data_IF_328855399376
#
_entry.id   IF_328855399376
#
_cell.length_a   1.000
_cell.length_b   1.000
_cell.length_c   1.000
_cell.angle_alpha   90.00
_cell.angle_beta   90.00
_cell.angle_gamma   90.00
#
_symmetry.space_group_name_H-M   'P 1'
#
loop_
_entity.id
_entity.type
_entity.pdbx_description
1 polymer ?
#
# COMPACT_ATOMS: atom_id res chain seq x y z
N UNK A 1 12.75 5.44 12.42
CA UNK A 1 12.57 4.40 11.29
C UNK A 1 11.16 4.90 11.20
N UNK A 2 10.94 4.69 9.66
CA UNK A 2 9.40 4.66 8.61
C UNK A 2 8.73 4.37 9.52
N UNK A 3 7.62 5.32 9.82
CA UNK A 3 6.02 4.89 10.12
C UNK A 3 5.08 4.14 9.13
N UNK A 4 4.67 3.36 9.15
CA UNK A 4 3.27 2.50 8.75
C UNK A 4 2.47 2.60 9.22
N UNK A 5 1.32 3.08 8.58
CA UNK A 5 -0.03 3.31 9.46
C UNK A 5 -1.28 2.62 7.96
N UNK A 6 -1.06 1.26 8.88
CA UNK A 6 -2.10 -0.05 7.73
C UNK A 6 -3.88 0.56 8.31
N UNK A 7 -4.45 0.63 7.16
CA UNK A 7 -5.86 1.02 7.37
C UNK A 7 -6.57 0.17 6.45
N UNK A 8 -6.90 -0.83 6.98
CA UNK A 8 -8.39 -1.77 6.14
C UNK A 8 -7.96 -3.40 6.07
N UNK A 9 -7.48 -4.24 4.73
CA UNK A 9 -7.61 -6.01 5.04
C UNK A 9 -6.60 -6.77 5.34
N UNK A 10 -6.27 -7.67 5.13
CA UNK A 10 -4.85 -8.29 5.55
C UNK A 10 -4.32 -8.42 4.16
N UNK A 11 -4.48 -8.21 3.16
CA UNK A 11 -3.87 -7.54 1.99
C UNK A 11 -2.93 -6.07 2.47
N UNK A 12 -3.66 -5.78 2.85
CA UNK A 12 -3.24 -4.04 3.43
C UNK A 12 -1.68 -4.34 4.32
N UNK A 13 -2.47 -5.23 5.13
CA UNK A 13 -1.37 -5.49 6.57
C UNK A 13 0.05 -6.04 5.68
N UNK A 14 0.15 -7.16 4.99
CA UNK A 14 0.91 -7.33 4.00
C UNK A 14 1.69 -6.34 3.37
N UNK A 15 1.34 -5.78 2.21
CA UNK A 15 1.64 -5.05 1.72
C UNK A 15 2.78 -3.57 2.58
N UNK A 16 1.84 -3.84 3.81
CA UNK A 16 2.43 -2.58 4.69
C UNK A 16 3.29 -3.02 5.36
N UNK A 17 3.93 -4.27 5.99
CA UNK A 17 4.98 -4.53 6.42
C UNK A 17 6.39 -4.87 4.99
N UNK A 18 5.65 -5.75 3.66
CA UNK A 18 6.49 -4.86 2.42
C UNK A 18 7.12 -3.40 2.70
N UNK A 19 5.91 -2.16 2.43
CA UNK A 19 6.63 -1.46 2.66
C UNK A 19 7.62 -0.76 3.68
N UNK A 20 6.64 -1.29 4.90
CA UNK A 20 7.92 -0.96 6.07
C UNK A 20 9.83 -1.11 6.08
N UNK A 21 9.49 -2.50 5.79
CA UNK A 21 11.06 -3.05 5.27
C UNK A 21 11.67 -2.37 4.13
N UNK A 22 11.18 -2.18 3.32
CA UNK A 22 12.07 -1.42 2.06
C UNK A 22 11.95 0.19 2.48
N UNK A 23 11.17 0.82 2.99
CA UNK A 23 11.56 2.02 3.81
C UNK A 23 12.79 1.97 4.09
N UNK A 24 12.58 0.89 5.28
CA UNK A 24 13.79 1.36 6.28
C UNK A 24 14.97 1.06 5.28
N UNK A 25 15.46 -0.34 4.80
CA UNK A 25 16.18 -0.56 3.89
C UNK A 25 16.70 0.88 3.28
N UNK A 26 15.88 1.89 2.96
CA UNK A 26 15.89 2.99 2.31
C UNK A 26 16.61 4.22 2.71
N UNK A 27 15.93 3.86 4.11
CA UNK A 27 16.76 5.04 5.02
C UNK A 27 15.70 5.99 5.47
N UNK A 28 14.04 5.36 4.84
CA UNK A 28 13.20 6.92 5.15
C UNK A 28 12.58 7.09 6.32
N UNK A 29 13.62 7.59 7.46
CA UNK A 29 12.90 8.04 8.90
C UNK A 29 11.93 9.01 8.97
N UNK A 30 12.37 10.06 7.97
CA UNK A 30 11.43 11.07 8.24
C UNK A 30 10.67 10.99 7.51
N UNK A 31 9.66 9.61 7.26
CA UNK A 31 8.35 9.38 6.51
C UNK A 31 7.21 9.10 6.90
N UNK A 32 5.97 9.12 7.01
CA UNK A 32 4.59 8.14 7.13
C UNK A 32 4.24 7.37 6.11
N UNK A 33 4.07 6.34 5.85
CA UNK A 33 3.33 6.06 5.07
C UNK A 33 2.13 5.69 5.32
N UNK A 34 0.99 5.96 4.52
CA UNK A 34 -0.57 5.56 5.39
C UNK A 34 -1.20 4.76 3.89
N UNK A 35 -1.33 3.55 4.68
CA UNK A 35 -1.77 2.38 3.58
C UNK A 35 -3.49 2.38 3.73
N UNK A 36 -4.34 2.76 2.72
CA UNK A 36 -6.13 3.75 3.03
C UNK A 36 -6.59 2.25 2.44
N UNK A 37 -7.83 2.29 2.69
CA UNK A 37 -8.88 1.11 2.39
C UNK A 37 -10.08 2.12 1.64
N UNK A 38 -10.75 1.59 0.65
CA UNK A 38 -11.73 1.99 -0.23
C UNK A 38 -13.43 1.18 0.13
N UNK A 39 -13.01 0.32 0.86
CA UNK A 39 -14.28 -0.43 0.73
C UNK A 39 -15.83 -0.18 1.30
N UNK A 40 -15.49 1.28 2.47
CA UNK A 40 -16.59 2.16 2.73
C UNK A 40 -16.08 3.17 2.72
N UNK A 41 -17.41 4.04 2.67
CA UNK A 41 -17.25 5.50 2.82
C UNK A 41 -16.18 5.89 4.37
N UNK A 42 -16.85 5.16 5.26
CA UNK A 42 -16.22 5.41 6.73
C UNK A 42 -14.65 5.12 6.77
N UNK A 43 -14.26 4.00 5.90
CA UNK A 43 -12.78 4.03 5.68
C UNK A 43 -12.25 5.45 5.38
N UNK A 44 -12.64 5.57 4.35
CA UNK A 44 -12.18 6.49 3.71
C UNK A 44 -12.05 7.82 4.32
N UNK A 45 -12.77 8.25 5.47
CA UNK A 45 -12.84 9.16 6.42
C UNK A 45 -12.20 9.12 7.76
N UNK A 46 -12.19 8.03 8.05
CA UNK A 46 -10.93 7.47 8.96
C UNK A 46 -9.77 7.80 8.53
N UNK A 47 -9.22 7.62 6.86
CA UNK A 47 -8.28 7.81 6.65
C UNK A 47 -7.47 9.50 6.31
N UNK A 48 -8.68 10.12 6.01
CA UNK A 48 -8.59 11.62 6.34
C UNK A 48 -8.10 12.09 7.87
N UNK A 49 -9.37 11.66 8.50
CA UNK A 49 -8.53 11.70 10.01
C UNK A 49 -7.59 11.58 10.67
N UNK A 50 -7.00 10.62 9.91
CA UNK A 50 -5.97 9.68 10.55
C UNK A 50 -4.63 10.88 9.86
N UNK A 51 -4.48 11.03 8.78
CA UNK A 51 -3.63 11.80 7.91
C UNK A 51 -3.62 12.87 8.71
N UNK A 52 -4.32 13.68 9.07
CA UNK A 52 -4.83 14.94 10.18
C UNK A 52 -4.14 15.46 11.31
N UNK A 53 -4.14 14.01 12.21
CA UNK A 53 -3.77 13.76 13.19
C UNK A 53 -2.24 13.39 13.15
N UNK A 54 -1.69 13.03 12.03
CA UNK A 54 -0.26 12.12 11.95
C UNK A 54 0.24 13.30 12.05
N UNK A 55 -0.27 14.03 10.76
CA UNK A 55 0.72 15.90 10.49
C UNK A 55 0.77 16.49 11.48
N UNK A 56 -0.76 16.72 12.21
CA UNK A 56 -0.67 17.64 13.34
C UNK A 56 0.57 16.91 14.18
N UNK A 57 0.68 15.91 14.83
CA UNK A 57 1.18 15.07 16.00
C UNK A 57 2.82 15.08 15.84
N UNK A 58 3.10 15.75 14.04
CA UNK A 58 4.45 15.27 13.36
C UNK A 58 4.72 16.12 12.30
N UNK A 59 4.37 17.50 12.24
CA UNK A 59 4.84 18.64 11.46
C UNK A 59 6.31 18.67 10.54
N UNK A 60 7.02 18.05 10.63
CA UNK A 60 8.71 18.11 10.46
C UNK A 60 8.36 16.56 9.21
N UNK A 61 7.44 15.39 9.22
CA UNK A 61 8.02 14.34 8.79
C UNK A 61 6.76 14.39 7.23
N UNK A 62 7.11 13.81 6.35
CA UNK A 62 6.85 13.87 5.14
C UNK A 62 5.76 12.52 4.93
N UNK A 63 4.49 12.86 4.79
CA UNK A 63 3.03 11.50 4.83
C UNK A 63 2.99 11.77 3.00
N UNK A 64 3.18 9.75 2.99
CA UNK A 64 2.85 9.08 1.64
C UNK A 64 1.57 8.89 2.06
N UNK A 65 0.32 8.81 0.94
CA UNK A 65 -0.53 8.08 1.13
C UNK A 65 -0.73 7.06 -0.51
N UNK A 66 -1.52 6.04 0.09
CA UNK A 66 -1.45 4.50 -0.88
C UNK A 66 -2.54 3.94 -0.43
N UNK A 67 -2.46 2.76 -1.00
CA UNK A 67 -3.71 1.98 -0.92
C UNK A 67 -5.21 1.99 -1.81
N UNK A 68 -5.88 1.35 -1.14
CA UNK A 68 -7.43 1.38 -2.45
C UNK A 68 -8.06 2.78 -2.55
N UNK A 69 -8.19 3.60 -1.49
CA UNK A 69 -8.59 5.22 -1.42
C UNK A 69 -8.07 6.03 -2.42
N UNK A 70 -6.54 5.65 -1.99
CA UNK A 70 -5.63 6.79 -2.82
C UNK A 70 -5.10 6.48 -4.39
N UNK A 71 -5.43 4.87 -4.95
CA UNK A 71 -6.01 4.85 -5.95
C UNK A 71 -6.95 4.85 -6.76
N UNK A 72 -8.45 4.84 -6.21
CA UNK A 72 -9.47 5.49 -6.63
C UNK A 72 -9.68 7.05 -6.82
N UNK A 73 -8.97 7.96 -5.63
CA UNK A 73 -9.58 9.02 -5.89
C UNK A 73 -8.28 9.81 -5.35
N UNK A 74 -7.14 9.88 -6.22
CA UNK A 74 -5.80 10.30 -5.48
C UNK A 74 -6.13 12.08 -5.65
N UNK A 75 -6.97 12.50 -6.61
CA UNK A 75 -7.45 13.73 -6.30
C UNK A 75 -7.53 14.23 -4.77
N UNK A 76 -8.38 13.63 -4.18
CA UNK A 76 -8.73 13.61 -3.09
C UNK A 76 -7.76 14.03 -1.90
N UNK A 77 -6.84 13.48 -2.08
CA UNK A 77 -5.48 13.31 -0.70
C UNK A 77 -4.87 13.73 -1.37
N UNK A 78 -4.39 14.17 -2.86
CA UNK A 78 -3.32 15.15 -3.21
C UNK A 78 -3.78 16.73 -3.01
N UNK A 79 -5.32 17.17 -3.04
CA UNK A 79 -5.79 18.03 -2.41
C UNK A 79 -5.80 18.64 -0.72
N UNK A 80 -5.11 17.80 -0.42
CA UNK A 80 -5.12 17.61 1.35
C UNK A 80 -3.35 18.14 1.60
N UNK A 81 -3.04 19.47 2.03
CA UNK A 81 -2.04 20.26 2.52
C UNK A 81 -1.45 19.55 3.09
N UNK A 82 -1.70 18.32 3.97
CA UNK A 82 -1.21 17.36 5.23
C UNK A 82 -0.43 16.41 4.15
N UNK A 83 -0.40 16.21 2.73
CA UNK A 83 0.27 14.88 2.43
C UNK A 83 1.42 15.65 1.13
N UNK A 84 2.21 15.26 1.43
CA UNK A 84 3.36 15.39 -0.01
C UNK A 84 3.49 14.75 -1.11
N UNK A 85 2.64 13.54 -0.94
CA UNK A 85 2.62 12.77 -2.20
C UNK A 85 1.54 11.59 -2.06
N UNK A 86 1.07 11.20 -3.29
CA UNK A 86 -0.31 10.33 -3.13
C UNK A 86 0.64 9.05 -4.01
N UNK A 87 0.76 8.13 -3.96
CA UNK A 87 1.09 6.40 -4.56
C UNK A 87 0.31 5.45 -4.94
N UNK A 88 0.00 5.34 -6.06
CA UNK A 88 -0.91 3.87 -6.80
C UNK A 88 -0.59 2.58 -6.42
N UNK A 89 -1.66 1.74 -6.49
CA UNK A 89 -1.30 0.18 -5.89
C UNK A 89 -0.35 -0.47 -6.45
N UNK A 90 0.14 -0.24 -8.07
CA UNK A 90 1.03 -0.48 -8.79
C UNK A 90 2.28 0.01 -8.16
N UNK A 91 2.40 1.23 -7.99
CA UNK A 91 3.70 1.85 -7.96
C UNK A 91 4.28 1.83 -6.18
N UNK A 92 3.26 1.42 -5.61
CA UNK A 92 3.85 1.31 -4.07
C UNK A 92 4.67 -0.30 -3.78
N UNK A 93 4.34 -1.11 -4.64
CA UNK A 93 5.24 -2.02 -5.04
C UNK A 93 6.51 -2.00 -5.45
N UNK A 94 6.67 -1.21 -6.53
CA UNK A 94 7.84 -1.16 -6.94
C UNK A 94 8.67 0.40 -6.29
N UNK A 95 9.69 0.68 -6.59
CA UNK A 95 10.79 1.85 -5.65
C UNK A 95 9.89 3.53 -6.11
N UNK A 96 8.86 3.37 -6.42
CA UNK A 96 8.25 4.37 -6.91
C UNK A 96 7.77 5.20 -5.17
N UNK A 97 7.20 4.36 -4.21
CA UNK A 97 6.97 4.49 -3.15
C UNK A 97 8.54 5.32 -2.62
N UNK A 98 9.40 5.19 -3.05
CA UNK A 98 10.65 5.21 -2.34
C UNK A 98 11.86 6.95 -2.60
N UNK A 99 11.49 7.14 -3.94
CA UNK A 99 11.52 8.54 -4.06
C UNK A 99 11.46 9.43 -3.35
N UNK A 100 12.72 9.93 -3.69
CA UNK A 100 12.65 11.97 -2.42
C UNK A 100 12.06 12.76 -3.16
N UNK A 101 12.14 13.97 -1.92
CA UNK A 101 11.79 15.17 -2.62
C UNK A 101 11.75 15.77 -3.97
N UNK A 102 11.47 15.98 -4.63
CA UNK A 102 11.25 16.53 -5.58
C UNK A 102 10.55 15.44 -6.87
N UNK A 103 9.52 14.62 -6.67
CA UNK A 103 9.34 13.65 -7.41
C UNK A 103 7.86 14.35 -7.68
N UNK A 104 7.10 13.59 -8.45
CA UNK A 104 5.65 13.65 -8.76
C UNK A 104 4.79 13.88 -7.80
N UNK A 105 3.97 14.65 -7.26
CA UNK A 105 2.84 14.71 -6.29
C UNK A 105 1.87 13.38 -6.04
N UNK A 106 1.63 13.06 -7.73
CA UNK A 106 0.98 11.90 -7.77
C UNK A 106 1.59 10.94 -8.64
N UNK A 107 1.39 10.12 -8.19
CA UNK A 107 2.29 8.89 -8.78
C UNK A 107 1.35 7.72 -8.92
N UNK A 108 0.35 7.87 -9.77
CA UNK A 108 -0.88 6.47 -9.76
C UNK A 108 -1.30 6.38 -11.42
N UNK A 109 -1.04 5.29 -11.82
CA UNK A 109 -0.99 4.70 -13.25
C UNK A 109 -2.47 4.24 -12.85
N UNK A 110 -3.36 3.63 -14.14
CA UNK A 110 -4.41 3.10 -14.58
C UNK A 110 -4.12 1.70 -13.74
N UNK A 111 -4.89 1.23 -12.99
CA UNK A 111 -4.53 -0.47 -12.11
C UNK A 111 -5.56 -1.13 -13.58
N UNK A 112 -6.18 -0.52 -14.41
CA UNK A 112 -6.25 -1.75 -15.65
C UNK A 112 -5.21 -2.24 -16.21
N UNK A 113 -3.94 -1.46 -16.83
CA UNK A 113 -3.05 -1.50 -17.17
C UNK A 113 -2.31 -2.24 -16.52
N UNK A 114 -2.48 -2.80 -15.38
CA UNK A 114 -1.02 -3.32 -14.74
C UNK A 114 -0.86 -4.61 -15.12
N UNK A 115 0.59 -4.88 -15.31
CA UNK A 115 0.87 -6.49 -15.90
C UNK A 115 0.22 -7.64 -14.77
N UNK A 116 -0.10 -8.71 -15.71
CA UNK A 116 -0.91 -9.61 -15.01
C UNK A 116 0.74 -10.64 -14.79
N UNK A 117 1.59 -10.65 -15.17
CA UNK A 117 2.58 -11.13 -13.69
C UNK A 117 2.98 -10.04 -12.88
N UNK A 118 2.96 -10.29 -11.59
CA UNK A 118 3.84 -9.58 -10.57
C UNK A 118 4.44 -10.50 -9.66
N UNK A 119 5.42 -10.09 -8.97
CA UNK A 119 6.17 -10.73 -7.93
C UNK A 119 5.25 -10.17 -6.68
N UNK A 120 5.26 -10.83 -5.82
CA UNK A 120 5.29 -9.80 -4.43
C UNK A 120 6.35 -9.79 -3.52
N UNK A 121 6.93 -8.66 -3.37
CA UNK A 121 8.19 -8.69 -2.54
C UNK A 121 8.29 -9.94 -1.49
N UNK A 122 9.74 -10.65 -0.83
CA UNK A 122 9.25 -11.59 0.25
C UNK A 122 9.79 -10.48 1.56
N UNK A 123 9.02 -10.84 2.43
CA UNK A 123 9.50 -10.97 3.68
C UNK A 123 10.13 -11.83 4.45
N UNK A 124 10.36 -11.48 5.77
CA UNK A 124 10.85 -11.94 6.18
C UNK A 124 10.07 -12.66 7.57
N UNK A 125 9.07 -11.82 8.01
CA UNK A 125 8.45 -11.90 9.43
C UNK A 125 7.36 -10.57 9.15
N UNK A 126 6.48 -10.89 10.19
CA UNK A 126 5.50 -9.64 10.38
C UNK A 126 5.64 -9.09 12.35
N UNK A 127 6.51 -7.77 12.26
CA UNK A 127 7.14 -7.51 13.26
C UNK A 127 6.02 -7.12 14.69
N UNK A 128 4.72 -6.99 14.51
CA UNK A 128 3.98 -7.35 15.80
C UNK A 128 2.56 -8.41 15.74
N UNK A 129 2.74 -9.69 14.44
CA UNK A 129 1.57 -10.50 14.68
C UNK A 129 2.43 -11.97 15.09
N UNK A 130 2.08 -12.19 15.86
CA UNK A 130 2.14 -14.21 15.43
C UNK A 130 1.54 -15.05 14.43
N UNK A 131 0.36 -14.41 13.43
CA UNK A 131 0.35 -14.65 11.85
C UNK A 131 0.57 -13.87 11.10
N UNK A 132 0.97 -15.13 10.26
CA UNK A 132 1.90 -14.25 8.63
C UNK A 132 0.31 -14.46 7.83
N UNK A 133 0.68 -13.73 6.76
CA UNK A 133 -0.29 -13.58 5.27
C UNK A 133 0.64 -13.72 4.61
N UNK A 134 0.31 -14.53 3.18
CA UNK A 134 0.91 -14.95 2.23
C UNK A 134 0.10 -14.27 0.62
N UNK A 135 0.40 -14.08 0.07
CA UNK A 135 -0.52 -13.37 -1.20
C UNK A 135 -0.20 -14.57 -2.17
N UNK A 136 -1.23 -14.65 -1.97
CA UNK A 136 -1.41 -15.75 -3.66
C UNK A 136 -2.46 -15.67 -4.67
N UNK A 137 -2.84 -14.17 -4.65
CA UNK A 137 -3.88 -13.75 -5.65
C UNK A 137 -4.31 -12.22 -5.22
N UNK A 138 -4.56 -11.25 -6.20
CA UNK A 138 -5.15 -9.78 -6.07
C UNK A 138 -5.71 -9.19 -7.45
N UNK A 139 -6.51 -8.49 -6.93
CA UNK A 139 -7.47 -8.09 -8.25
C UNK A 139 -9.03 -8.68 -8.43
N UNK A 140 -10.09 -9.00 -9.89
CA UNK A 140 -10.87 -9.49 -9.75
C UNK A 140 -11.25 -8.71 -11.24
N UNK A 141 -11.42 -10.21 -12.35
CA UNK A 141 -12.20 -10.28 -13.25
C UNK A 141 -13.56 -10.03 -13.48
N UNK A 142 -14.20 -10.38 -12.30
CA UNK A 142 -15.82 -10.04 -11.78
C UNK A 142 -16.27 -8.70 -12.32
N UNK A 143 -17.27 -8.04 -12.27
CA UNK A 143 -18.02 -6.64 -12.48
C UNK A 143 -19.04 -6.71 -11.50
N UNK A 144 -18.86 -6.97 -10.24
CA UNK A 144 -20.08 -6.90 -9.75
C UNK A 144 -20.36 -5.57 -9.40
N UNK A 145 -22.01 -5.12 -9.32
CA UNK A 145 -22.39 -3.71 -9.39
C UNK A 145 -22.17 -3.24 -7.91
N UNK A 146 -21.89 -4.01 -7.17
CA UNK A 146 -21.18 -3.14 -5.66
C UNK A 146 -19.67 -3.21 -5.59
N UNK A 147 -19.03 -3.72 -6.12
CA UNK A 147 -18.04 -3.91 -5.73
C UNK A 147 -16.58 -3.11 -6.34
N UNK A 148 -16.07 -2.51 -5.66
CA UNK A 148 -15.06 -1.83 -6.07
C UNK A 148 -13.30 -2.18 -6.09
N UNK A 149 -13.57 -3.74 -6.10
CA UNK A 149 -12.47 -4.58 -6.04
C UNK A 149 -11.32 -4.64 -7.14
N UNK A 150 -12.12 -4.57 -8.01
CA UNK A 150 -11.81 -4.52 -9.49
C UNK A 150 -11.04 -3.01 -10.32
N UNK A 151 -11.56 -1.81 -9.61
CA UNK A 151 -11.04 -0.48 -10.01
C UNK A 151 -10.07 -0.06 -8.92
N UNK A 152 -9.53 -0.73 -7.61
CA UNK A 152 -9.18 -0.48 -6.59
C UNK A 152 -7.73 -1.18 -6.67
N UNK A 153 -7.72 -2.39 -7.52
CA UNK A 153 -6.99 -3.81 -7.22
C UNK A 153 -6.57 -4.54 -8.99
N UNK A 154 -7.63 -3.99 -10.00
CA UNK A 154 -7.26 -4.45 -11.58
C UNK A 154 -7.96 -5.85 -11.30
N UNK A 155 -7.21 -6.23 -12.49
CA UNK A 155 -7.15 -7.34 -13.11
C UNK A 155 -7.14 -8.18 -12.07
N UNK A 156 -7.60 -9.50 -12.21
CA UNK A 156 -6.97 -10.65 -11.35
C UNK A 156 -5.80 -11.34 -11.58
N UNK A 157 -4.83 -11.12 -11.14
CA UNK A 157 -3.26 -11.68 -10.57
C UNK A 157 -3.02 -12.53 -9.69
N UNK A 158 -2.22 -13.67 -10.31
CA UNK A 158 -1.82 -15.01 -9.21
C UNK A 158 -0.31 -14.85 -9.12
N UNK A 159 0.05 -14.85 -8.19
CA UNK A 159 1.34 -15.09 -7.51
C UNK A 159 1.85 -16.61 -8.80
N UNK A 160 3.10 -16.80 -8.89
CA UNK A 160 3.75 -17.78 -9.42
C UNK A 160 4.08 -18.93 -7.70
N UNK A 161 3.38 -20.44 -7.88
CA UNK A 161 3.52 -21.28 -6.88
C UNK A 161 4.50 -21.41 -6.39
N UNK A 162 5.88 -21.60 -7.24
CA UNK A 162 7.15 -21.21 -6.66
C UNK A 162 7.31 -20.20 -5.22
N UNK A 163 6.81 -19.07 -5.96
CA UNK A 163 7.13 -18.08 -5.21
C UNK A 163 6.43 -18.25 -3.68
N UNK A 164 4.73 -18.35 -3.69
CA UNK A 164 4.47 -18.61 -2.79
C UNK A 164 5.11 -19.85 -1.83
N UNK A 165 5.39 -20.81 -2.11
CA UNK A 165 6.33 -22.11 -1.56
C UNK A 165 7.47 -21.32 -0.61
N UNK A 166 8.35 -20.31 -1.82
CA UNK A 166 9.50 -20.05 -0.97
C UNK A 166 9.26 -18.91 -0.02
N UNK A 167 8.11 -18.17 -0.28
CA UNK A 167 8.07 -17.28 1.18
C UNK A 167 7.39 -18.10 2.21
N UNK A 168 6.33 -18.91 2.05
CA UNK A 168 6.47 -19.69 3.24
C UNK A 168 7.51 -20.56 3.84
N UNK A 169 8.28 -21.07 3.46
CA UNK A 169 9.38 -21.29 3.54
C UNK A 169 10.43 -20.35 4.66
N UNK A 170 10.45 -19.06 4.34
CA UNK A 170 10.86 -18.06 4.43
C UNK A 170 10.57 -17.46 5.78
N UNK A 171 9.17 -17.45 6.02
CA UNK A 171 8.50 -17.14 7.38
C UNK A 171 8.23 -18.44 8.30
N UNK A 172 8.65 -19.50 8.01
CA UNK A 172 8.51 -20.53 8.38
C UNK A 172 10.59 -21.10 9.27
N UNK A 173 11.27 -20.62 8.46
CA UNK A 173 12.35 -20.45 8.64
C UNK A 173 12.99 -19.48 10.26
N UNK A 174 11.87 -18.16 10.52
CA UNK A 174 12.28 -17.12 11.35
C UNK A 174 11.41 -17.40 12.12
#
# INVERSE_FOLDING_TARGET
APQVVTLGCRLNTLESEIMRSRATKAGLNDTIIINTCAVTAEAERQARQTIRRLHRDNPAKRIIVTGCAAQLRPEKFAAMDEVDRVVGNSEKMDDGLLEGPGCEAVAVSDIMESPRNFNVPMISGFAERTRAFVQVQQGCDHRCTFCIIPFARGPNRSVHPSHIIEQVQTLTAN
#
